data_IF_371280310327
#
_entry.id   IF_371280310327
#
_cell.length_a   1.000
_cell.length_b   1.000
_cell.length_c   1.000
_cell.angle_alpha   90.00
_cell.angle_beta   90.00
_cell.angle_gamma   90.00
#
_symmetry.space_group_name_H-M   'P 1'
#
loop_
_entity.id
_entity.type
_entity.pdbx_description
1 polymer ?
#
# COMPACT_ATOMS: atom_id res chain seq x y z
N UNK A 1 2.05 -3.35 9.34
CA UNK A 1 2.91 -1.77 9.27
C UNK A 1 3.39 -1.59 7.87
N UNK A 2 3.55 -2.60 7.04
CA UNK A 2 4.09 -2.14 6.04
C UNK A 2 2.91 -1.80 4.60
N UNK A 3 1.85 -2.38 4.39
CA UNK A 3 0.87 -1.66 3.47
C UNK A 3 0.25 -0.02 3.73
N UNK A 4 0.58 1.14 5.36
CA UNK A 4 -0.10 1.76 5.76
C UNK A 4 1.31 2.81 4.49
N UNK A 5 2.86 2.18 5.39
CA UNK A 5 3.65 2.80 4.20
C UNK A 5 3.90 2.30 3.22
N UNK A 6 3.64 1.70 2.59
CA UNK A 6 3.30 1.82 1.24
C UNK A 6 2.54 2.86 0.48
N UNK A 7 1.29 3.29 1.55
CA UNK A 7 0.15 3.61 0.72
C UNK A 7 0.92 5.48 0.74
N UNK A 8 1.77 5.72 1.94
CA UNK A 8 2.75 6.84 1.53
C UNK A 8 3.52 7.12 0.57
N UNK A 9 4.30 5.79 0.26
CA UNK A 9 4.82 5.88 -0.95
C UNK A 9 4.12 6.13 -2.38
N UNK A 10 3.20 5.73 -2.40
CA UNK A 10 2.38 5.73 -4.08
C UNK A 10 1.64 7.09 -3.42
N UNK A 11 1.92 7.53 -3.10
CA UNK A 11 0.92 9.39 -2.70
C UNK A 11 2.22 9.92 -2.69
N UNK A 12 3.46 9.99 -2.43
CA UNK A 12 4.37 10.48 -2.62
C UNK A 12 4.79 10.39 -4.01
N UNK A 13 4.64 9.84 -4.95
CA UNK A 13 4.74 9.32 -6.37
C UNK A 13 3.45 10.14 -7.34
N UNK A 14 2.40 10.89 -6.40
CA UNK A 14 1.38 11.68 -7.04
C UNK A 14 0.39 10.85 -7.62
N UNK A 15 0.00 9.20 -6.68
CA UNK A 15 -0.88 7.97 -6.93
C UNK A 15 -1.42 7.97 -5.74
N UNK A 16 -2.11 8.75 -4.96
CA UNK A 16 -2.95 8.60 -3.36
C UNK A 16 -4.11 7.71 -3.83
N UNK A 17 -4.09 7.07 -2.67
CA UNK A 17 -5.88 6.42 -2.66
C UNK A 17 -6.72 7.56 -2.06
N UNK A 18 -8.08 7.37 -2.43
CA UNK A 18 -9.53 7.78 -2.49
C UNK A 18 -9.08 8.19 -0.89
N UNK A 19 -9.13 6.97 0.30
CA UNK A 19 -9.09 7.04 1.44
C UNK A 19 -7.52 7.55 1.99
N UNK A 20 -6.99 8.49 1.47
CA UNK A 20 -5.62 9.05 2.21
C UNK A 20 -6.43 10.31 2.77
N UNK A 21 -5.81 10.01 4.02
CA UNK A 21 -6.40 11.10 5.04
C UNK A 21 -6.20 12.47 4.28
N UNK A 22 -6.22 13.60 4.94
CA UNK A 22 -6.46 15.12 4.28
C UNK A 22 -5.20 15.17 5.45
N UNK A 23 -4.67 15.23 6.14
CA UNK A 23 -3.54 15.39 7.37
C UNK A 23 -2.38 14.80 6.64
N UNK A 24 -2.63 13.63 6.24
CA UNK A 24 -1.19 13.40 5.77
C UNK A 24 -1.38 13.43 4.19
N UNK A 25 -1.86 14.10 3.60
CA UNK A 25 -1.55 14.59 2.26
C UNK A 25 -0.86 15.85 2.63
N UNK A 26 -1.48 16.95 3.27
CA UNK A 26 -0.75 17.88 3.84
C UNK A 26 0.41 17.89 4.38
N UNK A 27 0.52 16.25 5.03
CA UNK A 27 2.30 16.01 6.06
C UNK A 27 3.09 16.29 4.57
N UNK A 28 2.79 15.32 3.41
CA UNK A 28 3.46 14.87 2.48
C UNK A 28 3.84 16.26 1.50
N UNK A 29 3.04 17.06 1.29
CA UNK A 29 3.23 18.59 0.57
C UNK A 29 4.78 18.83 1.26
N UNK A 30 4.90 19.06 2.90
CA UNK A 30 6.19 19.87 3.33
C UNK A 30 7.63 18.68 3.48
N UNK A 31 7.35 17.53 2.56
CA UNK A 31 8.49 16.60 2.35
C UNK A 31 9.02 16.24 1.13
N UNK A 32 10.41 16.00 1.55
CA UNK A 32 10.72 15.39 -0.19
C UNK A 32 10.38 14.04 -0.55
N UNK A 33 9.18 14.22 -1.36
CA UNK A 33 8.35 13.74 -2.02
C UNK A 33 9.32 12.27 -3.07
N UNK A 34 9.78 13.32 -3.86
CA UNK A 34 11.12 12.55 -4.79
C UNK A 34 11.56 11.56 -4.06
N UNK A 35 12.64 11.35 -2.65
CA UNK A 35 13.07 10.62 -2.00
C UNK A 35 12.35 9.33 -1.44
N UNK A 36 11.32 9.70 -0.97
CA UNK A 36 10.17 8.78 -0.52
C UNK A 36 9.53 7.99 -1.89
N UNK A 37 9.57 8.44 -2.83
CA UNK A 37 9.48 7.99 -4.33
C UNK A 37 10.00 7.03 -4.90
N UNK A 38 11.52 7.46 -3.87
CA UNK A 38 12.21 5.95 -4.77
C UNK A 38 12.33 4.54 -3.67
N UNK A 39 11.87 4.59 -2.83
CA UNK A 39 11.24 3.53 -1.76
C UNK A 39 10.59 2.41 -2.74
N UNK A 40 9.91 3.32 -3.07
CA UNK A 40 8.41 2.23 -4.07
C UNK A 40 8.94 1.11 -4.82
N UNK A 41 10.25 0.62 -4.81
CA UNK A 41 10.44 -0.65 -5.73
C UNK A 41 10.21 -1.79 -4.38
N UNK A 42 10.97 -1.34 -3.29
CA UNK A 42 10.96 -1.52 -1.78
C UNK A 42 9.49 -1.96 -1.31
N UNK A 43 9.13 -1.27 -1.66
CA UNK A 43 7.46 -1.09 -0.91
C UNK A 43 6.42 -2.35 -1.60
N UNK A 44 6.52 -2.13 -2.94
CA UNK A 44 6.06 -2.98 -3.94
C UNK A 44 6.18 -4.32 -3.36
N UNK A 45 7.81 -4.28 -3.44
CA UNK A 45 7.68 -6.17 -2.82
C UNK A 45 7.13 -6.49 -1.52
N UNK A 46 7.07 -5.60 -0.88
CA UNK A 46 6.58 -5.86 0.87
C UNK A 46 4.91 -5.90 0.83
N UNK A 47 4.06 -4.92 -0.20
CA UNK A 47 2.90 -5.58 -0.20
C UNK A 47 2.92 -6.88 -0.87
N UNK A 48 3.60 -7.16 -1.94
CA UNK A 48 3.39 -8.56 -2.38
C UNK A 48 3.85 -9.73 -1.88
N UNK A 49 4.37 -8.97 -0.65
CA UNK A 49 4.76 -10.26 0.46
C UNK A 49 3.52 -10.64 1.39
N UNK A 50 3.18 -9.19 1.45
CA UNK A 50 1.99 -9.52 2.38
C UNK A 50 0.80 -10.09 1.23
N UNK A 51 0.50 -9.98 0.16
CA UNK A 51 -0.69 -10.84 -0.41
C UNK A 51 -0.33 -11.99 -0.68
N UNK A 52 0.78 -12.19 -1.30
CA UNK A 52 1.32 -13.63 -1.63
C UNK A 52 2.25 -14.53 -0.96
N UNK A 53 2.73 -13.74 0.13
CA UNK A 53 3.79 -14.87 0.59
C UNK A 53 2.87 -16.41 1.48
N UNK A 54 4.08 -16.90 1.86
CA UNK A 54 2.89 -18.43 2.49
C UNK A 54 2.94 -18.12 3.78
N UNK A 55 3.46 -17.07 4.48
CA UNK A 55 3.07 -16.97 6.13
C UNK A 55 2.75 -15.62 6.06
N UNK A 56 2.03 -14.93 5.57
CA UNK A 56 1.48 -13.47 5.62
C UNK A 56 0.00 -13.85 6.32
N UNK A 57 0.03 -13.68 8.08
CA UNK A 57 -0.84 -13.49 8.93
C UNK A 57 -1.93 -12.77 8.60
N UNK A 58 -1.74 -11.75 8.04
CA UNK A 58 -2.87 -10.49 7.34
C UNK A 58 -3.69 -11.06 6.43
N UNK A 59 -3.25 -12.14 5.36
CA UNK A 59 -3.75 -12.71 4.35
C UNK A 59 -4.26 -13.88 4.77
N UNK A 60 -4.01 -14.79 5.51
CA UNK A 60 -4.67 -15.89 6.25
C UNK A 60 -6.20 -14.99 6.85
N UNK A 61 -5.63 -14.33 8.08
CA UNK A 61 -7.02 -13.31 8.50
C UNK A 61 -8.02 -12.90 7.70
N UNK A 62 -7.50 -12.55 6.34
CA UNK A 62 -9.07 -12.09 5.26
C UNK A 62 -8.98 -13.44 4.56
N UNK A 63 -8.31 -14.25 4.27
CA UNK A 63 -8.71 -15.55 3.51
C UNK A 63 -9.87 -16.08 4.41
N UNK A 64 -10.24 -15.81 5.60
CA UNK A 64 -11.49 -16.75 6.91
C UNK A 64 -12.38 -15.82 6.61
N UNK A 65 -12.37 -14.77 6.00
CA UNK A 65 -13.56 -13.78 5.36
C UNK A 65 -13.93 -14.09 3.63
N UNK A 66 -14.30 -14.99 3.04
CA UNK A 66 -14.34 -15.18 1.66
C UNK A 66 -15.39 -14.29 1.20
N UNK A 67 -16.47 -13.50 2.02
CA UNK A 67 -16.82 -12.74 0.81
C UNK A 67 -15.85 -11.08 0.58
N UNK A 68 -14.98 -10.77 1.76
CA UNK A 68 -14.69 -9.16 2.26
C UNK A 68 -12.85 -9.92 0.97
N UNK A 69 -12.50 -10.86 1.15
CA UNK A 69 -11.09 -11.46 0.97
C UNK A 69 -10.69 -10.59 -0.70
N UNK A 70 -11.75 -10.89 -1.45
CA UNK A 70 -11.28 -10.27 -3.48
C UNK A 70 -11.43 -9.27 -3.09
N UNK A 71 -12.29 -8.54 -2.66
CA UNK A 71 -12.02 -7.49 -2.12
C UNK A 71 -10.94 -6.25 -1.81
N UNK A 72 -10.37 -7.27 -1.04
CA UNK A 72 -9.24 -6.59 -0.11
C UNK A 72 -7.91 -6.82 -0.74
N UNK A 73 -7.41 -8.06 -1.69
CA UNK A 73 -6.66 -8.58 -2.72
C UNK A 73 -6.99 -7.67 -3.39
N UNK A 74 -7.75 -6.83 -4.09
CA UNK A 74 -7.90 -6.04 -5.33
C UNK A 74 -7.28 -4.76 -5.20
N UNK A 75 -7.64 -4.21 -3.58
CA UNK A 75 -7.04 -2.88 -2.69
C UNK A 75 -5.62 -3.20 -2.91
N UNK A 76 -4.91 -4.65 -2.60
CA UNK A 76 -3.79 -5.05 -2.39
C UNK A 76 -3.06 -4.52 -4.06
N UNK A 77 -3.74 -5.20 -4.69
CA UNK A 77 -3.30 -5.35 -6.66
C UNK A 77 -3.14 -3.85 -6.76
N UNK A 78 -4.42 -2.79 -6.41
CA UNK A 78 -4.12 -1.46 -6.86
C UNK A 78 -3.02 -1.05 -6.11
N UNK A 79 -2.56 -1.47 -4.78
CA UNK A 79 -2.05 -0.70 -4.39
C UNK A 79 -0.29 -0.83 -5.27
N UNK A 80 -0.23 -1.81 -5.19
CA UNK A 80 1.16 -2.53 -6.48
C UNK A 80 0.95 -1.83 -7.39
N UNK A 81 0.54 -1.50 -8.08
CA UNK A 81 -0.04 -1.13 -9.60
C UNK A 81 0.06 0.54 -9.45
N UNK A 82 -0.25 1.55 -8.29
CA UNK A 82 0.05 2.79 -7.97
C UNK A 82 1.70 2.72 -7.71
N UNK A 83 2.65 1.87 -7.02
CA UNK A 83 3.73 1.74 -6.85
C UNK A 83 4.45 1.87 -7.85
N UNK A 84 4.32 1.25 -8.95
CA UNK A 84 4.83 0.85 -10.18
C UNK A 84 5.03 2.42 -11.08
#
# INVERSE_FOLDING_TARGET
MAVAAAEVVAASKGRPSKSLPKELSSWLEQQQKAEIAKLAPVAAKAVLRVLNGPKSELRELWQENKKEFPAWSGRMQSLIARLK
#
